data_IF_399749441938
#
_entry.id   IF_399749441938
#
_cell.length_a   1.000
_cell.length_b   1.000
_cell.length_c   1.000
_cell.angle_alpha   90.00
_cell.angle_beta   90.00
_cell.angle_gamma   90.00
#
_symmetry.space_group_name_H-M   'P 1'
#
loop_
_entity.id
_entity.type
_entity.pdbx_description
1 polymer ?
#
# COMPACT_ATOMS: atom_id res chain seq x y z
N UNK A 1 7.35 4.65 -1.15
CA UNK A 1 7.83 5.24 0.81
C UNK A 1 8.19 6.70 0.29
N UNK A 2 9.13 7.06 -0.05
CA UNK A 2 9.66 8.05 -0.45
C UNK A 2 8.22 9.43 -1.02
N UNK A 3 8.08 9.34 -1.95
CA UNK A 3 6.99 10.24 -2.10
C UNK A 3 5.48 10.08 -1.10
N UNK A 4 4.95 9.00 -0.37
CA UNK A 4 3.92 8.76 0.54
C UNK A 4 4.43 9.63 1.60
N UNK A 5 5.85 9.68 2.32
CA UNK A 5 6.25 10.54 3.33
C UNK A 5 6.52 12.39 3.08
N UNK A 6 6.48 12.29 1.03
CA UNK A 6 6.32 13.59 1.18
C UNK A 6 5.14 14.45 1.33
N UNK A 7 4.06 13.80 0.41
CA UNK A 7 2.95 13.60 0.50
C UNK A 7 2.28 14.36 2.51
N UNK A 8 2.28 13.11 2.97
CA UNK A 8 1.96 13.27 4.45
C UNK A 8 2.78 14.25 5.27
N UNK A 9 4.26 14.93 5.38
CA UNK A 9 4.88 15.72 5.42
C UNK A 9 4.02 17.68 4.69
N UNK A 10 4.27 17.27 3.90
CA UNK A 10 3.61 18.53 3.21
C UNK A 10 1.77 18.72 3.60
N UNK A 11 0.99 17.43 3.94
CA UNK A 11 -0.53 17.73 4.33
C UNK A 11 0.15 18.72 6.05
N UNK A 12 0.70 18.40 6.64
CA UNK A 12 1.22 19.00 7.95
C UNK A 12 1.94 20.27 7.72
N UNK A 13 2.02 20.81 6.67
CA UNK A 13 1.96 22.15 6.46
C UNK A 13 4.26 22.78 6.47
N UNK A 14 4.64 21.06 5.75
CA UNK A 14 5.69 20.77 5.92
C UNK A 14 6.56 21.78 4.50
N UNK A 15 7.44 22.48 4.34
CA UNK A 15 7.95 22.51 3.12
C UNK A 15 9.49 21.28 2.67
N UNK A 16 8.72 20.76 1.82
CA UNK A 16 9.32 19.57 1.11
C UNK A 16 10.18 19.49 -0.13
N UNK A 17 10.94 18.78 -0.34
CA UNK A 17 11.14 18.60 -1.97
C UNK A 17 11.90 17.15 -1.83
N UNK A 18 11.56 16.68 -3.13
CA UNK A 18 11.90 14.94 -3.51
C UNK A 18 13.24 15.12 -4.37
N UNK A 19 14.17 14.22 -3.51
CA UNK A 19 15.54 14.31 -4.45
C UNK A 19 15.66 12.66 -4.75
N UNK A 20 15.74 12.30 -5.84
CA UNK A 20 16.27 10.94 -6.59
C UNK A 20 17.39 11.02 -7.29
N UNK A 21 18.40 9.54 -7.33
CA UNK A 21 19.16 9.94 -7.84
C UNK A 21 18.47 9.68 -10.05
N UNK A 22 17.55 9.02 -10.03
CA UNK A 22 16.93 9.09 -11.09
C UNK A 22 15.56 9.66 -11.43
N UNK A 23 14.72 9.06 -12.37
CA UNK A 23 13.45 9.95 -12.66
C UNK A 23 12.56 9.37 -11.55
N UNK A 24 11.40 9.80 -11.08
CA UNK A 24 11.20 9.42 -10.04
C UNK A 24 9.79 8.16 -10.38
N UNK A 25 9.24 8.31 -11.87
CA UNK A 25 8.70 7.07 -12.26
C UNK A 25 9.52 6.22 -12.95
N UNK A 26 10.84 6.38 -12.58
CA UNK A 26 11.66 4.67 -12.99
C UNK A 26 11.90 3.66 -11.34
N UNK A 27 11.67 4.08 -10.11
CA UNK A 27 11.28 4.16 -9.57
C UNK A 27 11.46 2.31 -9.20
N UNK A 28 11.93 1.40 -8.94
CA UNK A 28 11.76 -0.14 -8.50
C UNK A 28 10.26 -0.62 -8.20
N UNK A 29 9.50 0.46 -7.57
CA UNK A 29 8.28 0.05 -6.90
C UNK A 29 7.40 -0.70 -7.94
N UNK A 30 7.58 0.81 -9.72
CA UNK A 30 6.32 0.41 -10.97
C UNK A 30 6.88 -1.16 -11.34
N UNK A 31 7.96 -1.76 -10.94
CA UNK A 31 8.53 -3.26 -11.03
C UNK A 31 7.25 -3.86 -10.39
N UNK A 32 6.27 -3.73 -9.36
CA UNK A 32 5.58 -4.85 -8.59
C UNK A 32 4.43 -4.69 -9.30
N UNK A 33 4.13 -6.35 -9.07
CA UNK A 33 3.14 -6.94 -9.70
C UNK A 33 2.07 -7.34 -9.12
N UNK A 34 2.60 -8.58 -8.31
CA UNK A 34 1.27 -9.27 -7.10
C UNK A 34 0.44 -8.84 -6.51
N UNK A 35 0.56 -7.34 -5.89
CA UNK A 35 -0.39 -6.92 -5.37
C UNK A 35 0.60 -5.99 -3.70
N UNK A 36 -0.24 -5.88 -2.08
CA UNK A 36 -0.25 -5.51 -1.42
C UNK A 36 -1.20 -6.48 -0.49
N UNK A 37 -0.51 -6.83 0.61
CA UNK A 37 -1.18 -7.73 1.79
C UNK A 37 -2.69 -6.58 2.88
N UNK A 38 -3.70 -7.12 3.21
CA UNK A 38 -4.68 -5.74 3.53
C UNK A 38 -5.62 -6.42 3.76
N UNK A 39 -6.29 -6.35 4.99
CA UNK A 39 -7.32 -6.82 5.41
C UNK A 39 -9.01 -6.10 4.98
N UNK A 40 -9.18 -5.91 3.75
CA UNK A 40 -10.01 -5.06 2.92
C UNK A 40 -11.83 -5.84 3.04
N UNK A 41 -11.79 -7.35 3.30
CA UNK A 41 -12.98 -7.97 3.24
C UNK A 41 -12.84 -9.41 3.90
N UNK A 42 -13.86 -8.94 4.64
CA UNK A 42 -14.09 -10.77 5.52
C UNK A 42 -14.28 -11.89 4.55
N UNK A 43 -13.44 -13.00 5.00
CA UNK A 43 -13.43 -13.26 6.54
C UNK A 43 -11.87 -12.31 7.41
N UNK A 44 -11.02 -11.77 6.30
CA UNK A 44 -9.90 -11.13 6.50
C UNK A 44 -9.93 -10.19 7.56
N UNK A 45 -8.49 -10.15 8.47
CA UNK A 45 -9.07 -8.88 9.81
C UNK A 45 -7.57 -8.96 9.72
N UNK A 46 -6.92 -7.26 10.57
CA UNK A 46 -6.14 -6.92 10.62
C UNK A 46 -5.13 -8.27 11.85
N UNK A 47 -6.04 -8.52 12.71
CA UNK A 47 -5.40 -9.84 13.75
C UNK A 47 -4.50 -10.72 12.98
N UNK A 48 -5.76 -11.45 11.77
CA UNK A 48 -4.92 -12.35 10.74
C UNK A 48 -3.63 -11.78 10.20
N UNK A 49 -3.77 -10.64 9.81
CA UNK A 49 -2.02 -9.88 8.91
C UNK A 49 -1.60 -9.98 9.74
N UNK A 50 -1.75 -9.68 11.20
CA UNK A 50 -0.68 -9.00 12.18
C UNK A 50 0.11 -10.87 12.10
N UNK A 51 -0.61 -12.16 12.67
CA UNK A 51 -0.36 -13.32 12.96
C UNK A 51 0.46 -13.78 11.77
N UNK A 52 0.08 -13.85 10.71
CA UNK A 52 0.82 -14.53 9.31
C UNK A 52 2.07 -13.60 9.53
N UNK A 53 2.22 -12.32 9.53
CA UNK A 53 3.06 -11.76 9.15
C UNK A 53 4.65 -12.05 10.47
N UNK A 54 3.89 -12.12 11.50
CA UNK A 54 5.16 -12.60 12.83
C UNK A 54 5.23 -13.92 12.47
N UNK A 55 4.25 -15.20 12.33
CA UNK A 55 4.41 -16.02 12.27
C UNK A 55 5.62 -16.49 10.79
N UNK A 56 5.54 -15.89 9.77
CA UNK A 56 6.08 -15.62 8.63
C UNK A 56 7.76 -15.01 8.51
N UNK A 57 7.26 -13.77 9.66
CA UNK A 57 9.02 -13.61 10.39
C UNK A 57 9.82 -14.04 11.11
N UNK A 58 9.12 -15.62 11.55
CA UNK A 58 9.94 -16.27 12.18
C UNK A 58 10.26 -15.52 13.97
N UNK A 59 9.38 -14.87 14.23
CA UNK A 59 9.24 -14.15 15.46
C UNK A 59 10.43 -13.17 15.76
N UNK A 60 11.12 -12.93 14.75
CA UNK A 60 11.85 -12.11 14.82
C UNK A 60 12.06 -10.22 14.59
N UNK A 61 10.21 -10.17 14.17
CA UNK A 61 9.74 -8.79 14.21
C UNK A 61 9.86 -8.07 15.09
N UNK A 62 9.72 -6.81 15.11
CA UNK A 62 9.09 -5.56 15.96
C UNK A 62 7.42 -6.12 16.21
N UNK A 63 7.38 -6.55 17.28
CA UNK A 63 5.65 -6.42 17.47
C UNK A 63 4.66 -5.47 17.11
N UNK A 64 5.31 -4.32 17.94
CA UNK A 64 4.97 -2.88 17.86
C UNK A 64 4.75 -2.56 16.86
N UNK A 65 5.63 -2.52 15.31
CA UNK A 65 5.73 -2.01 14.32
C UNK A 65 4.77 -3.38 13.84
N UNK A 66 4.69 -4.24 13.65
CA UNK A 66 3.84 -4.89 12.89
C UNK A 66 2.17 -4.67 13.03
N UNK A 67 1.79 -4.70 14.84
CA UNK A 67 0.84 -4.00 14.98
C UNK A 67 0.07 -3.30 14.27
N UNK A 68 1.25 -2.09 14.27
CA UNK A 68 0.97 -0.80 13.55
C UNK A 68 0.25 -1.16 12.39
N UNK A 69 1.32 -1.60 11.32
CA UNK A 69 1.39 -1.86 9.77
C UNK A 69 0.13 -2.77 9.55
N UNK A 70 -0.34 -3.92 10.48
CA UNK A 70 -1.63 -4.69 9.82
C UNK A 70 -2.78 -4.07 10.24
N UNK A 71 -2.98 -2.96 11.24
CA UNK A 71 -3.87 -2.50 11.79
C UNK A 71 -4.19 -0.96 10.91
N UNK A 72 -3.34 -0.24 10.95
CA UNK A 72 -3.31 1.26 9.35
C UNK A 72 -3.48 0.46 8.66
N UNK A 73 -3.40 -0.36 7.64
CA UNK A 73 -3.18 -0.98 6.32
C UNK A 73 -4.44 -0.89 5.55
N UNK A 74 -6.32 -0.95 6.27
CA UNK A 74 -7.09 -0.72 5.91
C UNK A 74 -6.98 0.72 5.48
N UNK A 75 -6.66 1.68 6.23
CA UNK A 75 -7.04 3.14 6.25
C UNK A 75 -5.92 3.60 4.60
N UNK A 76 -4.81 2.94 4.66
CA UNK A 76 -3.88 3.11 3.84
C UNK A 76 -4.07 2.85 2.59
N UNK A 77 -5.02 2.30 1.95
CA UNK A 77 -5.64 1.75 0.80
C UNK A 77 -6.68 2.72 0.57
N UNK A 78 -7.26 3.48 1.45
CA UNK A 78 -8.25 4.31 0.85
C UNK A 78 -7.70 5.98 0.55
N UNK A 79 -6.29 6.25 1.39
CA UNK A 79 -5.35 7.32 1.34
C UNK A 79 -4.95 6.95 -0.48
N UNK A 80 -4.57 5.53 -0.86
CA UNK A 80 -3.70 5.59 -2.19
C UNK A 80 -5.70 5.47 -3.15
N UNK A 81 -6.62 5.19 -3.07
CA UNK A 81 -7.57 5.30 -3.78
C UNK A 81 -7.87 6.83 -3.91
N UNK A 82 -7.85 8.01 -3.10
CA UNK A 82 -7.95 9.44 -2.96
C UNK A 82 -6.78 9.91 -3.83
N UNK A 83 -5.57 9.22 -3.99
CA UNK A 83 -4.42 9.63 -4.70
C UNK A 83 -4.89 9.01 -6.46
N UNK A 84 -6.36 8.31 -6.74
CA UNK A 84 -6.18 8.39 -7.67
C UNK A 84 -6.03 6.27 -8.20
N UNK A 85 -5.27 5.69 -7.34
CA UNK A 85 -4.79 4.00 -7.32
C UNK A 85 -6.04 3.64 -7.50
N UNK A 86 -6.77 2.71 -8.31
CA UNK A 86 -7.85 1.96 -9.02
C UNK A 86 -7.24 0.56 -8.53
N UNK A 87 -8.02 -0.27 -7.35
CA UNK A 87 -8.04 -1.65 -7.26
C UNK A 87 -9.20 -2.09 -7.54
N UNK A 88 -8.76 -3.60 -8.06
CA UNK A 88 -10.04 -4.42 -8.12
C UNK A 88 -10.92 -4.42 -7.08
N UNK A 89 -11.96 -4.81 -8.54
CA UNK A 89 -13.47 -4.90 -7.35
C UNK A 89 -14.04 -6.16 -8.42
N UNK A 90 -14.93 -7.01 -7.02
CA UNK A 90 -15.66 -7.77 -7.85
C UNK A 90 -16.79 -7.00 -8.50
N UNK A 91 -17.66 -7.72 -9.07
CA UNK A 91 -19.22 -7.27 -9.60
C UNK A 91 -19.58 -6.95 -8.79
N UNK A 92 -19.94 -7.48 -7.27
CA UNK A 92 -21.01 -6.43 -6.40
C UNK A 92 -20.08 -5.13 -5.39
N UNK A 93 -19.26 -4.64 -6.34
CA UNK A 93 -18.24 -3.56 -5.69
C UNK A 93 -17.35 -3.97 -4.67
N UNK A 94 -17.35 -4.81 -4.12
CA UNK A 94 -16.13 -5.15 -2.90
C UNK A 94 -15.32 -5.47 -4.06
N UNK A 95 -14.08 -5.30 -2.47
CA UNK A 95 -12.73 -5.40 -3.09
C UNK A 95 -12.27 -7.13 -3.60
N UNK A 96 -11.66 -7.35 -4.50
CA UNK A 96 -11.39 -8.48 -5.06
C UNK A 96 -9.82 -8.48 -4.02
N UNK A 97 -10.24 -9.74 -3.70
CA UNK A 97 -8.86 -10.01 -2.48
C UNK A 97 -8.43 -11.78 -2.79
N UNK A 98 -7.44 -11.93 -2.40
CA UNK A 98 -6.88 -13.55 -2.90
C UNK A 98 -6.06 -14.35 -1.75
N UNK A 99 -5.86 -15.55 -1.46
CA UNK A 99 -5.14 -16.08 -0.19
C UNK A 99 -3.85 -16.35 -1.06
N UNK A 100 -2.88 -15.53 -0.95
CA UNK A 100 -1.50 -15.82 -1.10
C UNK A 100 -1.07 -17.13 -0.73
N UNK A 101 0.26 -17.66 -0.78
CA UNK A 101 0.48 -18.89 -0.37
C UNK A 101 1.32 -18.86 0.90
N UNK A 102 1.56 -17.74 1.64
CA UNK A 102 1.61 -18.00 3.18
C UNK A 102 0.54 -17.33 3.91
N UNK A 103 -0.50 -16.92 3.29
CA UNK A 103 -1.87 -16.16 4.05
C UNK A 103 -2.71 -16.91 4.56
N UNK A 104 -3.29 -17.13 5.91
CA UNK A 104 -4.32 -17.62 6.16
C UNK A 104 -5.80 -17.09 5.90
N UNK A 105 -5.61 -16.11 5.65
CA UNK A 105 -6.89 -15.39 4.74
C UNK A 105 -6.59 -14.69 3.81
N UNK A 106 -7.54 -14.46 2.63
CA UNK A 106 -7.44 -13.41 1.81
C UNK A 106 -6.92 -12.15 1.63
N UNK A 107 -5.71 -11.72 2.15
CA UNK A 107 -5.41 -10.89 1.93
C UNK A 107 -4.83 -9.92 0.98
N UNK A 108 -4.37 -10.56 -0.14
CA UNK A 108 -3.73 -10.00 -1.55
C UNK A 108 -4.57 -9.25 -2.21
N UNK A 109 -4.33 -7.83 -2.01
CA UNK A 109 -5.39 -6.28 -2.96
C UNK A 109 -4.20 -6.40 -4.20
N UNK A 110 -4.64 -6.09 -5.20
CA UNK A 110 -4.01 -5.98 -6.62
C UNK A 110 -4.62 -4.66 -7.07
N UNK A 111 -3.95 -4.45 -8.43
CA UNK A 111 -4.42 -3.47 -9.63
C UNK A 111 -4.39 -4.11 -10.64
N UNK A 112 -5.15 -5.13 -11.12
CA UNK A 112 -4.15 -5.98 -12.29
C UNK A 112 -2.88 -6.45 -12.20
N UNK A 113 -2.48 -6.87 -13.05
CA UNK A 113 -0.81 -7.28 -12.81
C UNK A 113 0.24 -5.91 -12.65
N UNK A 114 -0.16 -5.22 -11.92
CA UNK A 114 0.70 -3.79 -12.39
C UNK A 114 0.53 -2.90 -11.25
N UNK A 115 0.01 -3.30 -9.96
CA UNK A 115 -0.05 -2.91 -8.98
C UNK A 115 0.70 -1.81 -8.26
N UNK A 116 2.28 -2.17 -8.48
CA UNK A 116 3.29 -1.11 -8.28
C UNK A 116 3.71 -0.12 -9.36
N UNK A 117 2.76 -0.16 -10.76
CA UNK A 117 3.00 0.70 -11.30
C UNK A 117 1.20 1.94 -11.17
N UNK A 118 0.12 0.98 -10.82
CA UNK A 118 -0.77 1.99 -10.43
C UNK A 118 -0.64 2.70 -9.21
N UNK A 119 0.42 2.14 -8.19
CA UNK A 119 0.58 2.99 -7.23
C UNK A 119 1.68 3.77 -7.25
N UNK A 120 2.39 3.70 -7.60
CA UNK A 120 3.35 5.10 -8.76
C UNK A 120 2.89 5.82 -9.45
N UNK A 121 1.54 5.80 -9.95
CA UNK A 121 0.96 6.49 -10.97
C UNK A 121 -0.26 7.69 -10.00
N UNK A 122 -0.81 7.14 -8.71
CA UNK A 122 -1.60 7.46 -8.05
C UNK A 122 -0.72 8.83 -6.88
N UNK A 123 0.51 7.81 -6.33
CA UNK A 123 1.48 8.59 -5.64
C UNK A 123 2.28 9.55 -6.52
N UNK A 124 2.65 9.67 -8.06
CA UNK A 124 3.49 10.85 -8.40
C UNK A 124 2.30 11.85 -8.97
N UNK A 125 0.70 11.41 -9.14
CA UNK A 125 -0.09 12.49 -9.44
C UNK A 125 -0.36 13.27 -8.04
N UNK A 126 -0.23 13.11 -7.13
CA UNK A 126 -1.17 13.47 -6.07
C UNK A 126 0.80 14.46 -5.73
N UNK A 127 1.89 14.21 -5.96
CA UNK A 127 2.83 15.06 -5.71
C UNK A 127 3.13 16.01 -6.55
N UNK A 128 2.56 16.01 -8.29
CA UNK A 128 2.02 16.91 -8.74
C UNK A 128 0.90 18.22 -8.83
N UNK A 129 -0.26 17.82 -7.97
CA UNK A 129 -1.01 18.29 -6.97
C UNK A 129 -1.12 19.28 -6.32
N UNK A 130 0.22 18.60 -5.25
CA UNK A 130 0.70 19.46 -4.33
C UNK A 130 1.56 20.06 -4.55
N UNK A 131 2.11 20.10 -6.05
CA UNK A 131 3.40 20.89 -6.47
C UNK A 131 4.51 20.64 -5.67
N UNK A 132 4.67 19.46 -4.89
CA UNK A 132 5.71 19.29 -4.50
C UNK A 132 7.35 19.51 -5.31
N UNK A 133 7.98 20.00 -5.20
CA UNK A 133 9.51 20.14 -6.02
C UNK A 133 10.15 18.95 -5.83
#
# INVERSE_FOLDING_TARGET
SGLRAAIAATEQGAKVIVVAKELLRDAHTGWAMGGLNVAMKAPATPQMHFKDTIDGGWFINNYKLVKIFSEEMPERIHDLEQYGVKFDRLPDGSYFTWAGGKHSAPLNLCAGDYTGREMMQGLLAEIDRLAIP
#
